data_IF_652572881129
#
_entry.id   IF_652572881129
#
_cell.length_a   1.000
_cell.length_b   1.000
_cell.length_c   1.000
_cell.angle_alpha   90.00
_cell.angle_beta   90.00
_cell.angle_gamma   90.00
#
_symmetry.space_group_name_H-M   'P 1'
#
loop_
_entity.id
_entity.type
_entity.pdbx_description
1 polymer ?
#
# COMPACT_ATOMS: atom_id res chain seq x y z
N UNK A 1 -70.41 28.39 30.98
CA UNK A 1 -70.33 27.76 32.03
C UNK A 1 -69.14 26.75 30.93
N UNK A 2 -67.57 26.63 31.41
CA UNK A 2 -66.83 25.65 30.69
C UNK A 2 -66.76 26.25 29.28
N UNK A 3 -65.24 27.00 29.03
CA UNK A 3 -63.66 26.45 29.19
C UNK A 3 -63.03 25.00 28.80
N UNK A 4 -62.53 25.19 27.85
CA UNK A 4 -61.22 24.46 27.73
C UNK A 4 -60.46 25.00 26.50
N UNK A 5 -59.21 25.06 26.56
CA UNK A 5 -58.22 24.58 25.15
C UNK A 5 -57.47 25.81 24.62
N UNK A 6 -56.94 26.47 25.59
CA UNK A 6 -55.77 27.40 24.90
C UNK A 6 -54.54 26.72 24.81
N UNK A 7 -54.10 26.38 23.38
CA UNK A 7 -52.93 25.78 23.04
C UNK A 7 -51.75 26.18 23.60
N UNK A 8 -50.64 26.29 24.42
CA UNK A 8 -48.88 26.66 25.02
C UNK A 8 -48.31 26.45 23.92
N UNK A 9 -47.89 28.83 23.11
CA UNK A 9 -47.02 28.36 22.74
C UNK A 9 -45.64 28.30 23.70
N UNK A 10 -45.23 26.65 22.91
CA UNK A 10 -43.81 27.03 23.00
C UNK A 10 -42.01 27.96 22.14
N UNK A 11 -41.50 28.35 23.20
CA UNK A 11 -40.46 29.11 22.51
C UNK A 11 -39.70 27.90 21.57
N UNK A 12 -39.19 28.31 20.56
CA UNK A 12 -38.32 27.39 19.89
C UNK A 12 -37.08 28.39 19.96
N UNK A 13 -36.06 27.88 20.56
CA UNK A 13 -34.51 28.76 20.69
C UNK A 13 -33.99 28.62 19.21
N UNK A 14 -33.49 29.80 19.15
CA UNK A 14 -32.58 29.73 18.24
C UNK A 14 -30.82 28.93 18.18
N UNK A 15 -30.81 28.23 17.47
CA UNK A 15 -29.35 27.75 17.36
C UNK A 15 -28.86 28.21 15.90
N UNK A 16 -29.22 29.16 15.79
CA UNK A 16 -28.19 30.36 14.44
C UNK A 16 -26.30 30.12 15.31
N UNK A 17 -26.43 28.85 14.23
CA UNK A 17 -23.99 29.15 14.77
C UNK A 17 -24.00 30.42 14.72
N UNK A 18 -23.16 30.97 15.55
CA UNK A 18 -22.06 31.99 15.61
C UNK A 18 -20.67 31.07 15.06
N UNK A 19 -20.61 32.12 13.91
CA UNK A 19 -19.43 32.71 13.36
C UNK A 19 -18.82 33.43 14.66
N UNK A 20 -17.88 33.08 15.21
CA UNK A 20 -16.81 33.98 15.95
C UNK A 20 -15.86 34.61 14.75
N UNK A 21 -15.60 35.93 15.06
CA UNK A 21 -15.14 36.28 14.18
C UNK A 21 -12.82 35.81 14.68
N UNK A 22 -12.46 35.71 13.31
CA UNK A 22 -10.78 35.68 14.08
C UNK A 22 -10.45 36.63 14.56
N UNK A 23 -9.82 36.40 15.87
CA UNK A 23 -8.78 36.77 16.83
C UNK A 23 -8.18 35.68 16.89
N UNK A 24 -6.60 36.31 16.82
CA UNK A 24 -4.62 36.10 16.23
C UNK A 24 -4.80 35.67 17.15
N UNK A 25 -4.24 34.72 17.63
CA UNK A 25 -3.89 33.75 18.72
C UNK A 25 -2.21 34.21 18.79
N UNK A 26 -1.54 34.77 19.81
CA UNK A 26 -0.59 35.04 20.56
C UNK A 26 0.32 33.19 20.19
N UNK A 27 1.66 34.04 19.70
CA UNK A 27 2.30 33.09 19.52
C UNK A 27 3.70 32.93 20.42
N UNK A 28 3.82 32.16 21.40
CA UNK A 28 4.59 31.33 22.32
C UNK A 28 3.94 29.93 23.03
N UNK A 29 3.95 28.79 22.69
CA UNK A 29 4.46 28.02 23.89
C UNK A 29 3.11 26.63 23.56
N UNK A 30 2.13 26.70 22.82
CA UNK A 30 1.05 25.72 22.61
C UNK A 30 0.70 24.95 21.71
N UNK A 31 1.61 25.00 20.58
CA UNK A 31 1.63 24.77 19.35
C UNK A 31 1.93 22.99 19.00
N UNK A 32 2.38 22.13 20.18
CA UNK A 32 2.81 20.81 20.11
C UNK A 32 1.90 19.99 20.65
N UNK A 33 1.19 20.32 21.64
CA UNK A 33 -0.40 19.78 22.01
C UNK A 33 -0.90 19.73 20.74
N UNK A 34 -1.12 20.85 19.76
CA UNK A 34 -2.42 20.78 18.99
C UNK A 34 -1.90 19.48 17.70
N UNK A 35 -0.42 20.11 17.40
CA UNK A 35 0.15 19.26 16.36
C UNK A 35 -0.44 17.71 17.01
N UNK A 36 -0.01 16.99 18.10
CA UNK A 36 -0.07 15.56 18.54
C UNK A 36 -1.63 15.29 18.19
N UNK A 37 -2.47 16.12 18.52
CA UNK A 37 -3.84 16.10 18.80
C UNK A 37 -4.57 15.68 17.16
N UNK A 38 -3.97 16.52 16.17
CA UNK A 38 -3.93 16.59 15.34
C UNK A 38 -3.67 15.11 14.07
N UNK A 39 -2.69 15.09 14.93
CA UNK A 39 -1.95 13.96 13.97
C UNK A 39 -2.36 12.53 14.82
N UNK A 40 -3.17 12.23 15.93
CA UNK A 40 -4.17 11.12 15.95
C UNK A 40 -5.38 11.66 15.56
N UNK A 41 -5.37 12.78 15.50
CA UNK A 41 -6.93 12.57 14.11
C UNK A 41 -7.29 12.67 12.66
N UNK A 42 -5.87 12.82 12.40
CA UNK A 42 -5.43 12.01 10.95
C UNK A 42 -5.09 10.57 10.43
N UNK A 43 -4.81 10.02 11.73
CA UNK A 43 -4.42 8.69 11.94
C UNK A 43 -5.88 7.93 12.57
N UNK A 44 -5.76 6.80 12.13
CA UNK A 44 -6.22 5.21 12.68
C UNK A 44 -5.85 5.02 13.64
N UNK A 45 -6.80 4.65 14.81
CA UNK A 45 -6.54 3.86 15.47
C UNK A 45 -5.87 2.64 15.44
N UNK A 46 -4.88 1.60 16.52
CA UNK A 46 -4.39 0.04 16.19
C UNK A 46 -5.84 -0.47 15.69
N UNK A 47 -6.98 -0.49 16.10
CA UNK A 47 -7.86 -1.29 15.62
C UNK A 47 -8.78 -0.95 14.37
N UNK A 48 -7.89 -0.08 13.78
CA UNK A 48 -8.75 0.38 12.05
C UNK A 48 -9.98 0.88 12.28
N UNK A 49 -10.36 1.30 13.81
CA UNK A 49 -11.51 2.16 13.29
C UNK A 49 -12.27 2.43 12.92
N UNK A 50 -12.10 3.72 12.00
CA UNK A 50 -11.98 5.07 11.81
C UNK A 50 -12.01 4.09 10.18
N UNK A 51 -11.09 3.52 9.80
CA UNK A 51 -10.99 3.44 8.70
C UNK A 51 -12.47 2.53 8.35
N UNK A 52 -12.80 1.39 9.17
CA UNK A 52 -13.83 1.22 8.76
C UNK A 52 -15.30 1.85 8.90
N UNK A 53 -15.30 2.55 9.76
CA UNK A 53 -16.26 3.74 10.05
C UNK A 53 -16.58 4.51 8.46
N UNK A 54 -15.31 4.92 7.65
CA UNK A 54 -15.10 5.34 6.52
C UNK A 54 -15.95 4.46 5.65
N UNK A 55 -15.40 3.16 5.08
CA UNK A 55 -15.73 2.70 4.28
C UNK A 55 -17.32 1.53 4.91
N UNK A 56 -17.67 1.95 5.79
CA UNK A 56 -18.83 1.89 5.92
C UNK A 56 -19.96 2.27 5.98
N UNK A 57 -19.57 4.09 6.19
CA UNK A 57 -20.10 5.27 5.97
C UNK A 57 -20.15 5.49 4.03
N UNK A 58 -19.00 5.11 3.57
CA UNK A 58 -19.29 5.30 1.92
C UNK A 58 -19.44 4.01 1.41
N UNK A 59 -20.24 2.98 2.14
CA UNK A 59 -20.67 1.71 1.39
C UNK A 59 -22.49 2.10 1.64
N UNK A 60 -22.55 2.27 2.87
CA UNK A 60 -23.92 3.20 3.06
C UNK A 60 -24.41 4.43 1.55
N UNK A 61 -23.57 5.33 1.78
CA UNK A 61 -23.15 6.50 1.01
C UNK A 61 -23.69 6.29 -0.96
N UNK A 62 -22.82 5.02 -1.05
CA UNK A 62 -23.14 4.57 -2.09
C UNK A 62 -23.92 3.78 -2.75
N UNK A 63 -24.68 3.32 -1.93
CA UNK A 63 -26.48 2.85 -1.98
C UNK A 63 -27.21 3.66 -2.02
N UNK A 64 -27.52 4.78 -0.76
CA UNK A 64 -28.08 5.73 -1.54
C UNK A 64 -27.86 6.45 -2.51
N UNK A 65 -27.00 6.59 -2.98
CA UNK A 65 -27.02 7.23 -4.21
C UNK A 65 -27.77 6.57 -5.84
N UNK A 66 -27.29 5.39 -5.18
CA UNK A 66 -28.05 4.32 -6.36
C UNK A 66 -29.72 4.30 -6.58
N UNK A 67 -29.91 4.40 -4.97
CA UNK A 67 -31.31 4.14 -4.24
C UNK A 67 -32.11 5.70 -5.18
N UNK A 68 -31.39 6.72 -4.86
CA UNK A 68 -31.47 7.88 -5.16
C UNK A 68 -31.88 8.23 -7.26
N UNK A 69 -30.86 7.32 -7.66
CA UNK A 69 -30.90 7.49 -8.97
C UNK A 69 -31.52 6.87 -9.75
N UNK A 70 -32.00 5.59 -8.65
CA UNK A 70 -33.06 4.83 -9.35
C UNK A 70 -34.87 5.34 -9.07
N UNK A 71 -34.82 6.28 -7.86
CA UNK A 71 -35.95 7.16 -7.56
C UNK A 71 -36.04 8.38 -8.97
N UNK A 72 -34.79 8.67 -9.28
CA UNK A 72 -34.98 9.73 -10.42
C UNK A 72 -35.46 8.61 -11.61
N UNK A 73 -35.20 8.03 -11.85
CA UNK A 73 -35.59 6.76 -13.03
C UNK A 73 -37.05 6.64 -13.24
N UNK A 74 -37.05 5.94 -12.10
CA UNK A 74 -38.75 5.71 -12.01
C UNK A 74 -39.57 7.12 -11.80
N UNK A 75 -39.15 8.31 -11.50
CA UNK A 75 -40.11 9.36 -11.57
C UNK A 75 -40.01 9.71 -13.22
N UNK A 76 -39.04 10.01 -13.77
CA UNK A 76 -38.85 10.34 -15.38
C UNK A 76 -40.01 9.41 -16.33
N UNK A 77 -39.39 7.81 -16.16
CA UNK A 77 -40.60 6.87 -16.71
C UNK A 77 -42.20 6.80 -16.58
N UNK A 78 -41.98 7.05 -15.36
CA UNK A 78 -43.82 7.91 -14.57
C UNK A 78 -44.08 8.83 -15.34
N UNK A 79 -43.20 9.56 -15.29
CA UNK A 79 -43.90 11.28 -16.50
C UNK A 79 -44.21 11.03 -18.10
N UNK A 80 -43.30 10.41 -18.72
CA UNK A 80 -43.25 9.85 -19.92
C UNK A 80 -43.99 8.64 -20.31
N UNK A 81 -44.53 8.13 -19.46
CA UNK A 81 -45.57 6.73 -19.34
C UNK A 81 -46.82 7.15 -19.19
N UNK A 82 -47.15 8.30 -18.56
CA UNK A 82 -48.39 8.79 -17.75
C UNK A 82 -49.21 9.96 -18.02
N UNK A 83 -48.03 11.09 -17.81
CA UNK A 83 -48.02 12.34 -18.06
C UNK A 83 -48.53 13.49 -19.29
N UNK A 84 -46.62 12.74 -20.01
CA UNK A 84 -46.70 13.29 -21.64
C UNK A 84 -47.84 12.71 -22.55
N UNK A 85 -48.50 11.69 -22.43
CA UNK A 85 -49.28 11.43 -22.98
C UNK A 85 -50.61 11.99 -23.22
N UNK A 86 -50.80 12.29 -21.96
CA UNK A 86 -52.20 13.65 -22.03
C UNK A 86 -51.96 14.88 -21.98
N UNK A 87 -51.06 15.13 -22.04
CA UNK A 87 -50.39 16.49 -22.64
C UNK A 87 -50.31 16.34 -24.17
N UNK A 88 -49.57 15.71 -24.96
CA UNK A 88 -49.53 16.04 -26.07
C UNK A 88 -50.93 15.78 -27.35
N UNK A 89 -51.51 15.16 -26.36
CA UNK A 89 -53.35 14.95 -27.09
C UNK A 89 -54.02 16.06 -27.05
N UNK A 90 -53.75 17.55 -26.12
CA UNK A 90 -54.80 18.76 -25.99
C UNK A 90 -53.39 20.01 -27.20
N UNK A 91 -52.60 19.49 -27.80
CA UNK A 91 -52.09 20.41 -28.98
C UNK A 91 -52.57 20.09 -30.10
N UNK A 92 -53.33 19.07 -30.13
CA UNK A 92 -53.97 18.65 -31.58
C UNK A 92 -55.76 18.99 -31.69
N UNK A 93 -56.24 19.69 -30.51
CA UNK A 93 -57.52 19.95 -30.92
C UNK A 93 -57.58 21.35 -30.50
N UNK A 94 -57.36 22.08 -31.55
CA UNK A 94 -57.54 23.81 -31.22
C UNK A 94 -58.99 23.27 -32.16
N UNK A 95 -60.21 22.95 -31.41
CA UNK A 95 -61.91 23.44 -31.57
C UNK A 95 -62.28 24.05 -30.73
N UNK A 96 -62.68 25.70 -31.22
CA UNK A 96 -63.47 26.95 -30.85
C UNK A 96 -64.26 25.95 -30.33
N UNK A 97 -64.62 27.53 -28.86
CA UNK A 97 -65.57 27.17 -27.86
C UNK A 97 -65.35 26.91 -26.88
N UNK A 98 -64.04 27.18 -25.99
CA UNK A 98 -63.57 26.80 -24.62
C UNK A 98 -64.58 27.28 -23.80
N UNK A 99 -65.62 26.40 -22.99
CA UNK A 99 -66.02 26.93 -21.23
C UNK A 99 -64.63 27.32 -20.48
N UNK A 100 -64.98 28.29 -19.75
CA UNK A 100 -64.70 28.83 -18.43
C UNK A 100 -64.29 27.61 -17.35
N UNK A 101 -64.45 26.88 -17.51
CA UNK A 101 -64.53 25.93 -16.64
C UNK A 101 -62.74 24.87 -17.21
N UNK A 102 -62.99 24.94 -18.33
CA UNK A 102 -62.01 24.03 -19.19
C UNK A 102 -60.51 24.91 -18.90
N UNK A 103 -60.51 26.07 -19.29
CA UNK A 103 -59.05 26.93 -19.28
C UNK A 103 -58.39 27.32 -17.58
N UNK A 104 -59.56 27.13 -16.67
CA UNK A 104 -58.97 26.72 -15.42
C UNK A 104 -58.56 25.79 -14.70
N UNK A 105 -59.16 24.70 -15.50
CA UNK A 105 -58.21 23.21 -15.42
C UNK A 105 -57.18 23.63 -15.99
N UNK A 106 -57.01 23.95 -17.06
CA UNK A 106 -55.37 24.02 -18.35
C UNK A 106 -54.36 24.80 -17.04
N UNK A 107 -54.93 26.19 -16.38
CA UNK A 107 -53.92 26.78 -15.67
C UNK A 107 -53.80 25.97 -14.73
N UNK A 108 -54.39 25.42 -13.79
CA UNK A 108 -54.14 24.50 -12.87
C UNK A 108 -52.99 23.42 -13.22
N UNK A 109 -52.90 22.52 -14.63
CA UNK A 109 -52.46 21.76 -14.77
C UNK A 109 -51.05 22.14 -14.80
N UNK A 110 -51.23 23.50 -15.53
CA UNK A 110 -49.85 24.16 -15.65
C UNK A 110 -48.78 24.44 -14.79
N UNK A 111 -49.51 24.95 -13.36
CA UNK A 111 -49.49 25.36 -12.41
C UNK A 111 -48.45 24.25 -11.63
N UNK A 112 -49.20 22.86 -11.49
CA UNK A 112 -49.09 21.47 -11.09
C UNK A 112 -47.58 20.63 -11.80
N UNK A 113 -47.37 21.30 -13.18
CA UNK A 113 -46.19 20.61 -13.60
C UNK A 113 -44.64 21.57 -13.33
N UNK A 114 -45.20 22.50 -12.91
CA UNK A 114 -43.82 24.50 -12.52
C UNK A 114 -43.59 23.37 -11.53
N UNK A 115 -44.68 23.31 -10.16
CA UNK A 115 -44.15 22.82 -8.69
C UNK A 115 -43.35 21.72 -9.53
N UNK A 116 -43.65 20.31 -10.16
CA UNK A 116 -43.09 19.41 -10.41
C UNK A 116 -41.42 19.23 -10.73
N UNK A 117 -41.38 20.62 -12.08
CA UNK A 117 -40.02 21.07 -12.34
C UNK A 117 -39.05 21.58 -11.65
N UNK A 118 -39.78 22.55 -10.35
CA UNK A 118 -38.79 22.95 -9.28
C UNK A 118 -38.01 21.50 -8.52
N UNK A 119 -39.16 21.37 -8.05
CA UNK A 119 -39.32 19.74 -7.32
C UNK A 119 -37.82 18.96 -8.04
N UNK A 120 -38.05 18.68 -9.36
CA UNK A 120 -36.99 17.91 -10.21
C UNK A 120 -35.68 18.37 -9.97
N UNK A 121 -35.80 19.71 -10.54
CA UNK A 121 -34.61 20.48 -10.13
C UNK A 121 -33.87 20.64 -8.64
N UNK A 122 -34.55 20.87 -7.72
CA UNK A 122 -34.09 20.98 -6.76
C UNK A 122 -33.48 19.48 -6.11
N UNK A 123 -33.86 18.62 -6.52
CA UNK A 123 -33.74 17.09 -5.96
C UNK A 123 -32.52 16.29 -6.82
N UNK A 124 -32.03 17.38 -8.56
CA UNK A 124 -30.62 16.76 -9.18
C UNK A 124 -29.65 17.84 -8.08
N UNK A 125 -30.53 19.11 -7.88
CA UNK A 125 -28.98 20.06 -7.06
C UNK A 125 -28.61 19.15 -5.50
N UNK A 126 -29.37 18.91 -4.79
CA UNK A 126 -28.99 17.66 -3.86
C UNK A 126 -28.68 16.44 -4.12
N UNK A 127 -28.55 15.93 -5.27
CA UNK A 127 -28.01 14.86 -5.62
C UNK A 127 -26.72 15.25 -6.21
N UNK A 128 -26.10 16.38 -6.75
CA UNK A 128 -24.70 16.62 -7.20
C UNK A 128 -24.19 16.99 -5.80
N UNK A 129 -24.78 17.63 -5.27
CA UNK A 129 -24.20 17.96 -3.28
C UNK A 129 -23.33 16.89 -2.98
N UNK A 130 -24.73 15.88 -3.01
CA UNK A 130 -24.25 14.35 -2.12
C UNK A 130 -23.54 14.02 -3.19
N UNK A 131 -23.01 13.87 -4.21
CA UNK A 131 -21.86 13.07 -4.85
C UNK A 131 -20.93 14.07 -4.94
N UNK A 132 -20.67 15.41 -4.38
CA UNK A 132 -19.36 16.09 -4.50
C UNK A 132 -18.94 15.37 -3.05
N UNK A 133 -19.88 15.37 -2.22
CA UNK A 133 -19.57 14.98 -0.83
C UNK A 133 -18.88 13.42 -0.40
N UNK A 134 -19.52 12.49 -1.47
CA UNK A 134 -19.00 11.74 -1.67
C UNK A 134 -17.69 11.16 -1.56
N UNK A 135 -17.55 12.34 -2.99
CA UNK A 135 -15.64 12.43 -3.69
C UNK A 135 -15.05 12.88 -2.12
N UNK A 136 -15.61 13.70 -1.83
CA UNK A 136 -14.65 14.41 -0.17
C UNK A 136 -13.97 13.28 0.46
N UNK A 137 -15.31 12.65 1.06
CA UNK A 137 -15.08 10.89 1.80
C UNK A 137 -13.92 9.82 1.16
N UNK A 138 -14.52 9.99 -0.24
CA UNK A 138 -13.21 8.76 -0.79
C UNK A 138 -11.85 9.25 -0.13
N UNK A 139 -11.73 10.87 -1.00
CA UNK A 139 -10.20 11.27 -1.08
C UNK A 139 -9.74 11.63 0.89
N UNK A 140 -10.19 11.64 1.68
CA UNK A 140 -9.97 11.59 2.90
C UNK A 140 -9.43 9.91 3.39
N UNK A 141 -10.23 9.36 3.08
CA UNK A 141 -10.15 7.82 3.02
C UNK A 141 -8.79 7.40 2.38
N UNK A 142 -8.97 7.22 1.16
CA UNK A 142 -7.19 7.41 0.48
C UNK A 142 -6.33 8.21 1.41
N UNK A 143 -6.31 9.34 1.75
CA UNK A 143 -5.56 10.17 2.64
C UNK A 143 -5.41 9.10 3.92
N UNK A 144 -5.76 8.77 4.46
CA UNK A 144 -5.74 8.24 5.79
C UNK A 144 -5.32 6.96 6.24
N UNK A 145 -5.56 6.21 4.39
CA UNK A 145 -4.84 4.89 4.50
C UNK A 145 -3.63 4.46 4.06
N UNK A 146 -3.05 5.98 2.69
CA UNK A 146 -1.48 6.07 2.79
C UNK A 146 -0.84 6.65 4.05
N UNK A 147 -1.46 7.27 4.78
CA UNK A 147 -0.67 8.08 6.10
C UNK A 147 -0.81 6.86 6.98
N UNK A 148 -1.75 5.90 6.96
CA UNK A 148 -1.32 4.44 8.09
C UNK A 148 -0.42 3.61 7.43
N UNK A 149 -0.73 3.42 6.03
CA UNK A 149 0.18 2.43 5.38
C UNK A 149 1.83 3.00 5.83
N UNK A 150 1.80 4.27 5.85
CA UNK A 150 3.32 5.32 6.03
C UNK A 150 3.78 4.78 7.33
N UNK A 151 3.21 5.11 8.75
CA UNK A 151 3.12 4.64 9.66
C UNK A 151 3.56 3.08 9.96
N UNK A 152 2.96 2.32 9.65
CA UNK A 152 2.92 0.83 9.62
C UNK A 152 4.87 0.47 8.99
N UNK A 153 5.01 1.30 7.08
CA UNK A 153 6.36 0.89 6.99
C UNK A 153 7.42 1.71 7.83
N UNK A 154 7.21 2.78 8.63
CA UNK A 154 7.74 3.48 9.52
C UNK A 154 8.54 2.52 10.28
N UNK A 155 7.29 2.21 11.28
CA UNK A 155 7.17 1.06 12.67
C UNK A 155 7.66 -0.41 12.37
N UNK A 156 7.75 -1.04 10.83
CA UNK A 156 8.56 -2.37 10.37
C UNK A 156 9.65 -1.33 9.83
N UNK A 157 10.38 -0.92 9.39
CA UNK A 157 11.30 -0.01 9.87
C UNK A 157 11.96 -0.22 10.69
N UNK A 158 11.25 0.43 11.64
CA UNK A 158 12.08 0.23 13.39
C UNK A 158 12.27 -0.80 14.10
N UNK A 159 11.15 -1.34 13.74
CA UNK A 159 11.51 -2.69 14.16
C UNK A 159 12.59 -3.57 13.55
N UNK A 160 12.75 -3.60 11.97
CA UNK A 160 13.86 -4.18 11.27
C UNK A 160 15.17 -3.50 11.64
N UNK A 161 15.48 -1.95 12.34
CA UNK A 161 16.59 -1.69 12.94
C UNK A 161 16.94 -2.54 14.42
N UNK A 162 15.54 -2.26 15.20
CA UNK A 162 15.97 -2.84 16.60
C UNK A 162 16.42 -4.41 16.39
N UNK A 163 15.93 -5.48 15.49
CA UNK A 163 16.52 -6.47 15.27
C UNK A 163 18.21 -6.32 14.50
N UNK A 164 18.45 -5.41 13.85
CA UNK A 164 19.77 -5.83 13.27
C UNK A 164 20.85 -4.78 14.46
N UNK A 165 20.25 -4.00 15.59
CA UNK A 165 20.80 -3.48 16.55
C UNK A 165 21.10 -5.05 17.13
N UNK A 166 20.46 -5.66 17.97
CA UNK A 166 20.75 -6.46 18.52
C UNK A 166 21.34 -7.84 17.70
N UNK A 167 20.93 -8.35 16.70
CA UNK A 167 21.98 -8.92 16.24
C UNK A 167 23.35 -8.45 15.86
N UNK A 168 23.62 -6.94 15.99
CA UNK A 168 25.59 -6.51 15.89
C UNK A 168 25.63 -6.99 17.37
N UNK A 169 25.33 -6.59 18.19
CA UNK A 169 25.38 -7.21 19.11
C UNK A 169 25.51 -8.84 19.83
N UNK A 170 24.45 -9.62 19.39
CA UNK A 170 24.84 -11.21 19.61
C UNK A 170 26.14 -10.95 18.37
N UNK A 171 26.83 -10.86 17.63
CA UNK A 171 27.56 -11.62 16.48
C UNK A 171 28.56 -10.75 17.38
N UNK A 172 28.84 -9.37 17.52
CA UNK A 172 30.37 -8.91 18.54
C UNK A 172 30.30 -10.08 20.33
N UNK A 173 28.95 -10.40 20.51
CA UNK A 173 29.45 -11.37 21.95
C UNK A 173 29.97 -12.24 21.84
N UNK A 174 29.58 -13.02 20.16
CA UNK A 174 30.19 -14.72 20.61
C UNK A 174 31.51 -14.82 20.27
N UNK A 175 32.40 -13.85 19.71
CA UNK A 175 33.65 -14.30 19.79
C UNK A 175 33.95 -13.86 21.07
N UNK A 176 33.48 -12.98 21.75
CA UNK A 176 34.20 -12.28 23.46
C UNK A 176 33.50 -13.71 23.76
N UNK A 177 32.39 -14.18 23.95
CA UNK A 177 32.29 -15.45 24.84
C UNK A 177 32.94 -16.41 24.58
N UNK A 178 33.37 -16.61 23.60
CA UNK A 178 34.59 -17.50 23.45
C UNK A 178 35.95 -17.41 23.93
N UNK A 179 36.17 -16.13 23.99
CA UNK A 179 37.60 -15.79 24.33
C UNK A 179 37.21 -15.93 25.61
N UNK A 180 36.58 -15.09 26.48
CA UNK A 180 35.89 -15.82 27.55
C UNK A 180 35.95 -16.83 28.60
N UNK A 181 35.21 -18.01 27.77
CA UNK A 181 35.41 -19.59 27.76
C UNK A 181 36.94 -20.04 27.70
N UNK A 182 37.60 -19.51 26.33
CA UNK A 182 39.53 -20.16 26.65
C UNK A 182 40.11 -19.71 27.68
N UNK A 183 39.40 -18.41 28.54
CA UNK A 183 40.07 -18.40 29.53
C UNK A 183 40.02 -18.71 31.13
N UNK A 184 38.80 -19.57 30.86
CA UNK A 184 37.96 -20.44 31.81
C UNK A 184 38.70 -21.79 32.21
N UNK A 185 39.34 -22.18 31.35
CA UNK A 185 39.58 -23.83 31.35
C UNK A 185 40.89 -23.47 32.00
N UNK A 186 41.03 -24.96 33.27
CA UNK A 186 42.26 -24.98 33.95
C UNK A 186 43.24 -25.63 33.05
N UNK A 187 44.49 -25.31 33.69
CA UNK A 187 45.77 -25.94 33.04
C UNK A 187 46.26 -24.85 32.17
N UNK A 188 45.76 -24.14 31.70
CA UNK A 188 46.83 -22.88 30.72
C UNK A 188 47.55 -21.97 31.65
N UNK A 189 47.89 -21.98 33.06
CA UNK A 189 48.51 -21.17 33.71
C UNK A 189 50.43 -21.52 33.65
N UNK A 190 50.55 -22.34 33.19
CA UNK A 190 52.05 -22.83 32.23
C UNK A 190 52.72 -21.47 32.07
N UNK A 191 54.01 -21.10 32.27
CA UNK A 191 54.35 -19.93 31.93
C UNK A 191 55.19 -19.83 30.54
N UNK A 192 55.22 -20.80 30.15
CA UNK A 192 55.48 -21.36 28.70
C UNK A 192 54.83 -21.18 27.50
N UNK A 193 53.36 -21.54 28.14
CA UNK A 193 52.00 -21.34 27.43
C UNK A 193 51.63 -20.45 27.23
N UNK A 194 51.41 -19.74 28.29
CA UNK A 194 50.28 -18.64 28.94
C UNK A 194 50.58 -17.38 27.77
N UNK A 195 51.31 -16.82 27.48
CA UNK A 195 52.22 -15.84 26.34
C UNK A 195 51.39 -16.32 24.91
N UNK A 196 51.85 -17.39 24.53
CA UNK A 196 51.38 -17.50 23.10
C UNK A 196 50.17 -17.87 22.78
N UNK A 197 49.53 -18.78 24.13
CA UNK A 197 48.00 -18.39 24.41
C UNK A 197 47.28 -17.25 24.08
N UNK A 198 47.72 -16.14 24.98
CA UNK A 198 47.29 -14.88 25.25
C UNK A 198 47.42 -14.31 23.60
N UNK A 199 48.75 -14.26 22.89
CA UNK A 199 48.70 -13.57 21.40
C UNK A 199 47.81 -14.26 20.71
N UNK A 200 47.95 -16.02 20.70
CA UNK A 200 46.99 -16.31 19.53
C UNK A 200 44.84 -15.63 20.04
N UNK A 201 44.75 -15.65 21.20
CA UNK A 201 43.44 -15.44 21.64
C UNK A 201 43.30 -13.94 20.97
N UNK A 202 44.14 -13.28 21.63
CA UNK A 202 44.12 -11.88 21.35
C UNK A 202 44.06 -11.20 19.30
N UNK A 203 44.80 -12.11 18.38
CA UNK A 203 45.24 -12.21 17.43
C UNK A 203 43.44 -12.21 16.69
N UNK A 204 43.45 -13.76 17.19
CA UNK A 204 42.04 -14.24 16.63
C UNK A 204 40.58 -13.41 16.84
N UNK A 205 40.36 -12.41 18.47
CA UNK A 205 39.45 -11.86 18.57
C UNK A 205 39.49 -10.55 18.21
N UNK A 206 41.25 -9.92 17.00
CA UNK A 206 41.23 -8.83 16.83
C UNK A 206 40.40 -9.03 15.35
N UNK A 207 40.98 -9.88 14.73
CA UNK A 207 40.62 -10.31 13.41
C UNK A 207 39.21 -10.55 12.83
N UNK A 208 38.59 -11.22 14.31
CA UNK A 208 36.94 -11.52 14.32
C UNK A 208 36.44 -10.43 14.53
N UNK A 209 36.61 -9.06 15.38
CA UNK A 209 36.01 -7.71 15.22
C UNK A 209 36.73 -7.05 13.92
N UNK A 210 37.57 -7.30 13.45
CA UNK A 210 38.11 -6.55 12.14
C UNK A 210 36.90 -6.96 10.86
N UNK A 211 36.52 -8.29 10.66
CA UNK A 211 35.86 -8.85 9.77
C UNK A 211 34.10 -8.77 10.36
N UNK A 212 33.82 -8.35 11.59
CA UNK A 212 32.09 -8.15 11.97
C UNK A 212 32.00 -6.68 11.78
N UNK A 213 33.28 -5.66 12.04
CA UNK A 213 32.95 -4.64 11.72
C UNK A 213 32.82 -3.93 10.36
N UNK A 214 33.80 -4.84 9.27
CA UNK A 214 33.89 -4.67 8.06
C UNK A 214 32.24 -5.56 7.40
N UNK A 215 31.67 -5.50 8.26
CA UNK A 215 30.58 -7.06 7.59
C UNK A 215 29.61 -6.26 6.86
N UNK A 216 29.30 -5.12 6.66
CA UNK A 216 28.74 -4.04 5.77
C UNK A 216 29.56 -4.41 4.35
N UNK A 217 30.63 -3.44 4.73
CA UNK A 217 31.34 -3.48 3.49
C UNK A 217 32.09 -4.82 2.53
N UNK A 218 32.35 -6.12 3.56
CA UNK A 218 32.04 -6.84 2.70
C UNK A 218 31.20 -8.10 2.01
N UNK A 219 30.21 -7.85 2.84
CA UNK A 219 28.01 -7.86 2.07
C UNK A 219 28.05 -6.87 1.12
N UNK A 220 28.74 -5.55 0.76
CA UNK A 220 28.37 -4.72 -0.36
C UNK A 220 29.23 -5.25 -1.19
N UNK A 221 30.70 -5.67 -1.09
CA UNK A 221 31.92 -6.19 -2.11
C UNK A 221 31.78 -7.54 -2.30
N UNK A 222 31.17 -8.57 -1.79
CA UNK A 222 30.54 -9.78 -2.01
C UNK A 222 29.56 -9.89 -2.90
N UNK A 223 28.03 -8.97 -2.98
CA UNK A 223 27.13 -8.65 -3.15
C UNK A 223 27.59 -8.23 -4.53
N UNK A 224 28.34 -6.62 -4.83
CA UNK A 224 28.38 -6.44 -5.90
C UNK A 224 29.51 -8.01 -7.03
N UNK A 225 30.71 -8.35 -6.41
CA UNK A 225 31.35 -9.62 -6.80
C UNK A 225 30.51 -10.60 -7.14
N UNK A 226 29.41 -11.27 -6.02
CA UNK A 226 28.15 -11.90 -6.97
C UNK A 226 27.64 -11.76 -8.10
N UNK A 227 27.42 -10.74 -8.30
CA UNK A 227 26.22 -9.84 -9.46
C UNK A 227 27.36 -9.51 -10.62
N UNK A 228 28.67 -9.03 -10.49
CA UNK A 228 29.58 -9.40 -11.48
C UNK A 228 30.04 -10.52 -12.13
N UNK A 229 30.24 -11.83 -11.23
CA UNK A 229 30.57 -13.47 -11.68
C UNK A 229 28.96 -14.08 -11.79
N UNK A 230 27.62 -13.31 -11.14
CA UNK A 230 26.72 -13.87 -12.25
C UNK A 230 26.39 -13.49 -13.59
N UNK A 231 26.93 -12.26 -13.84
CA UNK A 231 26.31 -11.60 -15.01
C UNK A 231 27.33 -12.32 -16.07
N UNK A 232 28.45 -12.64 -15.57
CA UNK A 232 29.92 -13.29 -16.58
C UNK A 232 29.18 -14.76 -16.58
N UNK A 233 28.91 -15.27 -15.81
CA UNK A 233 28.25 -16.56 -15.73
C UNK A 233 27.03 -16.90 -16.78
N UNK A 234 25.69 -16.09 -16.81
CA UNK A 234 24.84 -16.02 -17.52
C UNK A 234 24.92 -15.78 -18.98
N UNK A 235 26.09 -14.94 -19.14
CA UNK A 235 26.87 -14.51 -20.27
C UNK A 235 27.62 -15.71 -21.14
N UNK A 236 28.07 -16.45 -20.31
CA UNK A 236 28.69 -17.74 -20.76
C UNK A 236 27.84 -18.67 -21.27
N UNK A 237 26.87 -18.88 -20.48
CA UNK A 237 25.37 -19.65 -21.14
C UNK A 237 24.32 -19.36 -21.94
N UNK A 238 25.35 -18.30 -22.98
CA UNK A 238 24.82 -18.14 -24.19
C UNK A 238 25.80 -18.94 -25.23
N UNK A 239 26.89 -18.83 -24.98
CA UNK A 239 27.73 -19.70 -25.71
C UNK A 239 28.37 -21.06 -25.38
N UNK A 240 27.54 -21.72 -24.79
CA UNK A 240 27.43 -23.16 -23.98
C UNK A 240 26.86 -24.33 -24.94
N UNK A 241 27.49 -25.00 -25.49
CA UNK A 241 26.89 -26.02 -26.88
C UNK A 241 25.59 -26.64 -26.53
N UNK A 242 25.59 -26.69 -24.61
CA UNK A 242 23.72 -27.52 -24.50
C UNK A 242 23.12 -26.50 -24.49
N UNK A 243 22.00 -27.11 -25.40
CA UNK A 243 20.49 -26.30 -24.87
C UNK A 243 20.13 -26.11 -23.80
N UNK A 244 20.33 -26.87 -23.35
CA UNK A 244 19.09 -26.85 -22.07
C UNK A 244 19.95 -25.62 -20.63
N UNK A 245 21.34 -25.04 -20.96
CA UNK A 245 21.43 -24.06 -20.29
C UNK A 245 21.24 -22.78 -21.33
N UNK A 246 20.78 -23.16 -22.37
CA UNK A 246 20.67 -21.68 -23.17
C UNK A 246 18.82 -21.31 -22.83
N UNK A 247 18.03 -22.42 -22.54
CA UNK A 247 16.85 -22.12 -22.05
C UNK A 247 16.79 -22.18 -20.74
N UNK A 248 17.45 -22.06 -19.89
CA UNK A 248 18.06 -21.92 -18.38
C UNK A 248 18.38 -20.34 -18.15
N UNK A 249 18.67 -19.82 -19.07
CA UNK A 249 19.32 -18.17 -19.55
C UNK A 249 17.96 -17.40 -19.25
N UNK A 250 16.84 -17.86 -20.33
CA UNK A 250 15.74 -17.34 -20.75
C UNK A 250 15.02 -16.81 -19.21
N UNK A 251 15.19 -17.56 -18.43
CA UNK A 251 14.22 -17.65 -16.74
C UNK A 251 15.34 -16.61 -15.61
N UNK A 252 16.15 -16.34 -16.21
CA UNK A 252 17.27 -15.45 -15.49
C UNK A 252 17.60 -13.60 -15.65
N UNK A 253 16.63 -13.51 -17.57
CA UNK A 253 16.77 -12.66 -17.67
C UNK A 253 14.88 -11.93 -17.65
N UNK A 254 14.23 -12.72 -17.69
CA UNK A 254 12.80 -12.22 -17.73
C UNK A 254 12.60 -10.95 -16.31
N UNK A 255 12.20 -9.67 -16.79
CA UNK A 255 11.17 -8.83 -15.20
C UNK A 255 10.51 -8.00 -16.16
N UNK A 256 9.65 -7.89 -15.81
CA UNK A 256 9.50 -8.53 -14.04
C UNK A 256 9.10 -9.57 -13.51
N UNK A 257 9.85 -10.94 -12.51
CA UNK A 257 9.31 -12.29 -12.37
C UNK A 257 8.34 -12.23 -12.24
N UNK A 258 8.12 -13.16 -13.11
CA UNK A 258 6.56 -13.47 -13.42
C UNK A 258 5.98 -14.27 -12.17
N UNK A 259 5.17 -13.72 -11.20
CA UNK A 259 4.64 -14.33 -10.30
C UNK A 259 3.85 -16.04 -10.26
N UNK A 260 3.69 -16.47 -11.60
CA UNK A 260 2.83 -17.12 -11.90
C UNK A 260 3.88 -18.49 -12.23
N UNK A 261 5.06 -18.18 -12.43
CA UNK A 261 6.04 -19.35 -12.60
C UNK A 261 6.80 -19.00 -11.51
N UNK A 262 7.11 -20.38 -10.30
CA UNK A 262 7.42 -20.17 -9.12
C UNK A 262 9.36 -20.05 -9.76
N UNK A 263 9.54 -19.02 -8.98
CA UNK A 263 10.77 -18.27 -8.94
C UNK A 263 11.58 -19.41 -8.27
N UNK A 264 12.52 -20.46 -9.41
CA UNK A 264 13.63 -20.98 -9.41
C UNK A 264 14.78 -20.74 -8.82
N UNK A 265 15.16 -21.64 -7.98
CA UNK A 265 16.02 -21.32 -7.28
C UNK A 265 17.54 -20.83 -7.97
N UNK A 266 18.14 -19.48 -7.08
CA UNK A 266 19.32 -19.05 -7.85
C UNK A 266 20.67 -20.22 -7.59
N UNK A 267 20.19 -21.54 -6.95
CA UNK A 267 21.31 -22.90 -7.27
C UNK A 267 21.69 -23.45 -8.35
N UNK A 268 20.72 -22.93 -9.04
CA UNK A 268 21.11 -23.49 -10.30
C UNK A 268 22.58 -22.55 -11.20
N UNK A 269 22.55 -21.89 -10.83
CA UNK A 269 23.71 -20.95 -11.31
C UNK A 269 25.08 -21.67 -10.54
N UNK A 270 24.85 -21.87 -9.35
CA UNK A 270 25.76 -22.56 -8.31
C UNK A 270 25.96 -24.03 -9.27
N UNK A 271 25.20 -24.68 -9.36
CA UNK A 271 25.09 -26.09 -10.53
C UNK A 271 26.30 -26.02 -11.97
N UNK A 272 25.52 -24.84 -12.43
CA UNK A 272 26.19 -24.35 -13.80
C UNK A 272 27.79 -24.51 -13.12
N UNK A 273 28.24 -23.11 -12.41
CA UNK A 273 29.47 -23.15 -12.03
C UNK A 273 30.75 -24.68 -11.48
N UNK A 274 29.72 -25.76 -10.76
CA UNK A 274 30.37 -26.64 -10.73
C UNK A 274 30.02 -27.44 -11.99
N UNK A 275 29.34 -27.28 -12.64
CA UNK A 275 29.15 -28.73 -14.00
C UNK A 275 30.42 -27.95 -14.14
N UNK A 276 30.84 -26.64 -14.78
CA UNK A 276 31.99 -26.18 -15.85
C UNK A 276 33.47 -26.76 -15.27
N UNK A 277 33.47 -26.56 -13.76
CA UNK A 277 34.41 -26.88 -13.11
C UNK A 277 35.39 -28.00 -13.34
N UNK A 278 33.79 -29.28 -12.86
CA UNK A 278 34.07 -30.63 -13.44
C UNK A 278 34.65 -31.17 -14.54
N UNK A 279 33.62 -30.26 -15.61
CA UNK A 279 34.19 -30.16 -17.06
C UNK A 279 35.90 -29.99 -17.89
N UNK A 280 36.27 -29.33 -17.10
CA UNK A 280 37.45 -28.43 -16.96
C UNK A 280 38.47 -29.29 -16.82
N UNK A 281 38.18 -30.16 -15.59
CA UNK A 281 38.92 -31.47 -14.79
C UNK A 281 39.47 -32.15 -15.65
N UNK A 282 38.40 -32.67 -16.51
CA UNK A 282 38.27 -34.07 -17.20
C UNK A 282 39.25 -33.89 -18.69
N UNK A 283 39.67 -32.21 -19.15
CA UNK A 283 39.67 -32.18 -20.09
C UNK A 283 41.44 -32.66 -20.60
N UNK A 284 42.74 -32.66 -19.59
CA UNK A 284 44.07 -32.72 -19.43
C UNK A 284 44.57 -34.31 -20.00
N UNK A 285 43.71 -35.29 -20.16
CA UNK A 285 44.28 -36.63 -20.29
C UNK A 285 44.20 -37.17 -21.86
N UNK A 286 44.08 -36.11 -22.44
CA UNK A 286 44.00 -36.35 -24.31
C UNK A 286 44.97 -36.06 -25.11
N UNK A 287 45.91 -35.83 -24.35
CA UNK A 287 47.16 -35.80 -25.08
C UNK A 287 48.36 -36.08 -25.72
N UNK A 288 48.42 -37.32 -25.19
CA UNK A 288 49.90 -38.02 -24.58
C UNK A 288 49.84 -39.43 -25.67
N UNK A 289 48.96 -39.77 -26.55
CA UNK A 289 49.08 -40.77 -26.87
C UNK A 289 48.65 -40.82 -28.78
N UNK A 290 50.10 -40.39 -29.11
CA UNK A 290 49.82 -40.40 -30.73
C UNK A 290 51.21 -39.45 -30.91
N UNK A 291 52.67 -40.55 -30.44
CA UNK A 291 53.86 -39.95 -30.53
C UNK A 291 55.16 -40.88 -30.37
N UNK A 292 54.83 -42.23 -30.93
CA UNK A 292 55.84 -43.19 -30.89
C UNK A 292 54.75 -44.49 -31.58
N UNK A 293 55.59 -44.61 -32.87
CA UNK A 293 54.88 -45.38 -33.69
C UNK A 293 54.68 -45.02 -35.37
N UNK A 294 56.17 -45.05 -35.46
CA UNK A 294 56.61 -45.42 -37.23
C UNK A 294 58.22 -44.95 -37.31
N UNK A 295 59.42 -46.14 -37.22
CA UNK A 295 60.11 -45.58 -37.83
C UNK A 295 61.32 -47.00 -37.64
N UNK A 296 61.05 -47.84 -38.79
CA UNK A 296 62.02 -48.90 -38.81
C UNK A 296 62.41 -48.69 -40.62
#
# INVERSE_FOLDING_TARGET
>A
MADRGTWKKRKIGTLYGRTSPFTEPDSRGHDGRRQDAYTRLILDDDKLSRSRLYFWTLSCLNEFIASLDDTQKQWTLFREARIDPIWNIDDEKETKDQDGDQKLKLLRACELLQEGEHLRQSFEDILAEFRAKVGVVQTLRDGLFNASALIESRSSTRLGQNVQLLTYISIFYLPLGFCAALWAVPNIDDHKTRIPFAITTSLVCIITFTVVFNLNNIANALGKTYFNRRQRLVEEMKDDPNSEWYERRQWFEEFPPNSDRKTHSEWWIVRYQFSKWFRRRKSPEGEKKMGEGDQS
#
